data_IF_191512142353
#
_entry.id   IF_191512142353
#
_cell.length_a   1.000
_cell.length_b   1.000
_cell.length_c   1.000
_cell.angle_alpha   90.00
_cell.angle_beta   90.00
_cell.angle_gamma   90.00
#
_symmetry.space_group_name_H-M   'P 1'
#
loop_
_entity.id
_entity.type
_entity.pdbx_description
1 polymer ?
#
# COMPACT_ATOMS: atom_id res chain seq x y z
N UNK A 1 3.24 -5.34 4.72
CA UNK A 1 4.82 -5.48 3.24
C UNK A 1 5.24 -3.89 4.01
N UNK A 2 5.11 -2.82 4.80
CA UNK A 2 5.93 -1.72 4.95
C UNK A 2 6.48 -2.16 5.91
N UNK A 3 6.58 -2.94 7.24
CA UNK A 3 7.01 -3.36 8.22
C UNK A 3 8.54 -4.24 7.71
N UNK A 4 8.41 -5.32 6.60
CA UNK A 4 9.65 -5.85 6.72
C UNK A 4 10.79 -5.02 5.69
N UNK A 5 10.17 -4.34 5.16
CA UNK A 5 11.50 -3.25 4.65
C UNK A 5 11.86 -2.59 5.85
N UNK A 6 10.72 -1.68 6.90
CA UNK A 6 11.22 -1.02 7.97
C UNK A 6 12.51 -1.90 8.55
N UNK A 7 12.03 -3.48 8.94
CA UNK A 7 12.84 -4.45 9.46
C UNK A 7 14.37 -4.18 8.87
N UNK A 8 14.11 -4.13 7.67
CA UNK A 8 15.34 -4.32 6.51
C UNK A 8 16.42 -3.31 6.80
N UNK A 9 15.69 -1.97 7.07
CA UNK A 9 16.63 -0.81 7.64
C UNK A 9 17.16 -0.64 8.73
N UNK A 10 16.68 -1.62 9.85
CA UNK A 10 16.81 -2.01 11.36
C UNK A 10 15.86 -0.66 11.99
N UNK A 11 15.20 -0.81 11.43
CA UNK A 11 13.95 0.33 12.57
C UNK A 11 13.02 -0.41 13.60
N UNK A 12 12.74 0.10 14.75
CA UNK A 12 11.75 -0.86 15.35
C UNK A 12 10.35 -0.49 15.11
N UNK A 13 9.97 -1.78 14.61
CA UNK A 13 8.30 -2.07 14.13
C UNK A 13 7.35 -1.96 15.20
N UNK A 14 7.75 -2.72 16.52
CA UNK A 14 6.89 -3.06 17.67
C UNK A 14 6.39 -4.51 17.13
N UNK A 15 4.99 -4.77 17.54
CA UNK A 15 4.50 -5.89 17.25
C UNK A 15 3.78 -5.99 16.23
N UNK A 16 4.19 -4.92 14.57
CA UNK A 16 3.72 -5.07 13.65
C UNK A 16 4.03 -6.28 12.70
N UNK A 17 2.96 -6.31 11.77
CA UNK A 17 3.50 -7.99 11.09
C UNK A 17 4.56 -7.67 9.93
N UNK A 18 5.51 -8.71 10.38
CA UNK A 18 6.61 -9.08 9.90
C UNK A 18 6.35 -10.51 8.90
N UNK A 19 7.48 -10.06 7.59
CA UNK A 19 7.85 -11.50 7.56
C UNK A 19 9.18 -11.77 7.16
N UNK A 20 9.26 -12.33 8.12
CA UNK A 20 10.83 -12.62 8.58
C UNK A 20 11.66 -13.26 7.82
N UNK A 21 11.38 -14.40 6.72
CA UNK A 21 12.02 -14.96 5.89
C UNK A 21 12.21 -14.13 4.45
N UNK A 22 11.68 -12.37 4.51
CA UNK A 22 11.55 -12.16 3.23
C UNK A 22 12.50 -10.79 3.47
N UNK A 23 13.02 -10.40 4.71
CA UNK A 23 13.74 -9.12 5.37
C UNK A 23 14.95 -8.87 4.59
N UNK A 24 15.12 -9.87 3.80
CA UNK A 24 16.73 -10.48 3.10
C UNK A 24 16.28 -9.28 1.79
N UNK A 25 15.27 -10.08 1.12
CA UNK A 25 14.82 -9.73 -0.32
C UNK A 25 14.55 -8.47 0.14
N UNK A 26 13.71 -7.75 0.58
CA UNK A 26 13.81 -6.46 1.04
C UNK A 26 14.97 -5.55 0.87
N UNK A 27 15.86 -5.83 1.84
CA UNK A 27 17.19 -5.41 0.99
C UNK A 27 17.65 -5.53 0.29
N UNK A 28 18.06 -6.35 -0.51
CA UNK A 28 17.68 -6.63 -2.21
C UNK A 28 17.28 -5.51 -2.89
N UNK A 29 15.90 -5.39 -2.82
CA UNK A 29 14.89 -4.94 -3.48
C UNK A 29 15.19 -2.85 -3.13
N UNK A 30 15.28 -2.52 -1.70
CA UNK A 30 16.01 -1.19 -1.39
C UNK A 30 17.47 -0.93 -2.67
N UNK A 31 18.50 -1.66 -2.07
CA UNK A 31 19.79 -1.73 -3.04
C UNK A 31 19.32 -1.36 -3.93
N UNK A 32 18.67 -2.21 -4.92
CA UNK A 32 18.14 -2.34 -6.67
C UNK A 32 17.52 -0.96 -7.25
N UNK A 33 16.51 -0.59 -6.17
CA UNK A 33 15.89 0.74 -6.36
C UNK A 33 16.62 2.15 -6.55
N UNK A 34 17.31 1.92 -5.39
CA UNK A 34 18.31 2.88 -4.99
C UNK A 34 19.61 3.10 -6.32
N UNK A 35 20.10 1.66 -6.91
CA UNK A 35 20.75 1.56 -7.99
C UNK A 35 20.16 2.22 -9.26
N UNK A 36 18.85 1.47 -9.34
CA UNK A 36 17.90 1.76 -10.93
C UNK A 36 17.76 3.00 -11.25
N UNK A 37 17.94 4.00 -10.02
CA UNK A 37 17.19 5.51 -10.18
C UNK A 37 15.63 5.57 -9.87
N UNK A 38 15.13 4.37 -9.41
CA UNK A 38 13.61 4.63 -9.43
C UNK A 38 13.58 4.98 -7.96
N UNK A 39 12.49 5.48 -7.85
CA UNK A 39 11.77 5.96 -6.71
C UNK A 39 10.50 5.29 -5.71
N UNK A 40 11.84 4.99 -4.86
CA UNK A 40 11.06 3.55 -4.09
C UNK A 40 10.67 4.80 -2.59
N UNK A 41 9.40 5.16 -2.60
CA UNK A 41 8.75 5.63 -1.41
C UNK A 41 8.19 4.47 -0.33
N UNK A 42 8.67 4.75 1.08
CA UNK A 42 7.86 4.07 2.06
C UNK A 42 7.19 5.06 2.98
N UNK A 43 6.21 5.06 3.98
CA UNK A 43 5.99 5.91 4.48
C UNK A 43 6.82 6.12 5.40
N UNK A 44 6.69 7.77 6.17
CA UNK A 44 7.49 8.43 6.79
C UNK A 44 6.50 8.43 8.18
N UNK A 45 5.46 7.93 8.70
CA UNK A 45 4.57 8.11 9.99
C UNK A 45 3.54 7.16 9.63
N UNK A 46 3.47 6.77 11.00
CA UNK A 46 2.50 5.10 10.94
C UNK A 46 1.15 5.51 12.18
N UNK A 47 0.36 5.15 12.33
CA UNK A 47 -0.74 4.66 12.86
C UNK A 47 -0.76 3.70 13.64
N UNK A 48 -0.29 3.90 14.43
CA UNK A 48 -0.16 2.61 15.76
C UNK A 48 -1.14 2.49 16.14
N UNK A 49 -1.62 1.42 16.84
CA UNK A 49 -2.46 0.96 17.75
C UNK A 49 -1.84 0.28 18.98
N UNK A 50 -2.78 0.01 20.09
CA UNK A 50 -2.84 -0.42 21.48
C UNK A 50 -3.01 -2.57 21.35
N UNK A 51 -3.84 -2.53 20.18
CA UNK A 51 -4.28 -3.95 20.06
C UNK A 51 -4.86 -3.95 18.09
N UNK A 52 -4.96 -5.08 17.74
CA UNK A 52 -5.95 -5.30 16.77
C UNK A 52 -7.63 -5.60 16.93
N UNK A 53 -7.91 -3.76 16.89
CA UNK A 53 -8.92 -3.43 17.09
C UNK A 53 -9.49 -2.47 17.13
N UNK A 54 -10.90 -2.31 16.47
CA UNK A 54 -11.14 -0.77 15.79
C UNK A 54 -11.30 0.04 17.17
N UNK A 55 -11.69 -0.10 18.67
CA UNK A 55 -11.59 0.45 20.08
C UNK A 55 -10.23 0.76 20.19
N UNK A 56 -9.22 0.35 19.70
CA UNK A 56 -7.63 0.65 20.75
C UNK A 56 -7.50 1.84 20.36
N UNK A 57 -6.26 2.00 21.51
CA UNK A 57 -6.01 3.35 21.65
C UNK A 57 -5.15 3.50 20.21
N UNK A 58 -5.20 4.98 19.75
CA UNK A 58 -4.00 5.04 18.45
C UNK A 58 -3.10 6.47 18.67
N UNK A 59 -1.63 6.38 18.63
CA UNK A 59 -0.91 7.22 17.81
C UNK A 59 -0.20 7.01 17.02
N UNK A 60 0.40 8.38 16.71
CA UNK A 60 1.20 8.63 15.41
C UNK A 60 2.56 9.03 15.83
N UNK A 61 3.57 7.94 14.87
CA UNK A 61 4.91 7.84 15.02
C UNK A 61 5.53 7.97 13.58
N UNK A 62 6.99 8.43 13.77
CA UNK A 62 7.86 8.61 12.81
C UNK A 62 8.36 7.05 12.32
N UNK A 63 8.28 6.88 11.10
CA UNK A 63 8.59 5.11 10.64
C UNK A 63 10.17 4.71 11.58
N UNK A 64 10.95 5.78 11.96
CA UNK A 64 12.38 5.40 11.97
C UNK A 64 12.59 5.74 13.93
N UNK A 65 11.35 5.87 14.56
CA UNK A 65 11.42 6.81 15.95
C UNK A 65 10.23 5.85 16.72
N UNK A 66 10.02 4.58 16.55
CA UNK A 66 8.89 4.05 17.47
C UNK A 66 9.44 3.94 18.83
N UNK A 67 9.07 4.69 19.98
CA UNK A 67 9.70 4.73 21.35
C UNK A 67 9.48 3.13 22.07
N UNK A 68 10.64 2.96 22.64
CA UNK A 68 10.69 1.29 23.60
C UNK A 68 9.15 1.24 24.21
N UNK A 69 8.51 1.75 24.69
CA UNK A 69 7.22 1.86 25.61
C UNK A 69 6.14 1.69 25.17
N UNK A 70 6.23 1.93 23.62
CA UNK A 70 5.53 1.40 22.73
C UNK A 70 5.99 0.02 21.74
N UNK A 71 6.78 -0.89 22.19
CA UNK A 71 7.27 -1.77 21.49
C UNK A 71 6.23 -3.05 21.65
N UNK A 72 5.03 -2.96 22.48
CA UNK A 72 3.62 -3.98 22.25
C UNK A 72 2.67 -3.61 21.06
N UNK A 73 2.86 -2.54 20.54
CA UNK A 73 1.45 -1.78 19.54
C UNK A 73 2.05 -1.88 18.46
N UNK A 74 1.54 -1.93 17.42
CA UNK A 74 1.26 -2.37 15.67
C UNK A 74 0.58 -1.45 15.11
N UNK A 75 1.51 -1.28 13.85
CA UNK A 75 1.28 -0.38 12.86
C UNK A 75 -0.07 -1.14 12.13
N UNK A 76 -0.85 0.23 12.05
CA UNK A 76 -2.31 -0.34 11.21
C UNK A 76 -2.61 0.26 9.85
N UNK A 77 -2.02 1.83 9.94
CA UNK A 77 -2.66 2.56 9.14
C UNK A 77 -1.16 3.36 8.78
N UNK A 78 -1.26 4.25 8.02
CA UNK A 78 -0.18 5.23 7.34
C UNK A 78 -0.53 6.98 7.69
N UNK A 79 0.67 7.65 8.65
CA UNK A 79 0.42 8.63 8.71
C UNK A 79 -0.37 10.06 7.90
N UNK A 80 -0.09 10.82 8.35
CA UNK A 80 -0.66 12.37 7.72
C UNK A 80 0.45 12.38 6.86
N UNK A 81 1.82 12.37 6.95
CA UNK A 81 2.83 13.01 6.57
C UNK A 81 3.45 12.12 5.16
N UNK A 82 2.87 11.12 5.29
CA UNK A 82 2.69 9.65 4.18
C UNK A 82 1.59 9.80 3.06
N UNK A 83 0.46 10.15 3.41
CA UNK A 83 -0.23 10.40 3.28
C UNK A 83 -0.42 11.31 2.18
N UNK A 84 0.08 12.48 2.59
CA UNK A 84 0.68 14.00 1.56
C UNK A 84 1.50 13.14 0.68
N UNK A 85 2.43 12.65 1.19
CA UNK A 85 3.62 12.35 0.11
C UNK A 85 2.88 11.89 -1.24
N UNK A 86 2.12 10.42 -0.76
CA UNK A 86 1.71 9.81 -1.50
C UNK A 86 0.93 9.93 -2.55
N UNK A 87 -0.38 11.04 -2.05
CA UNK A 87 -1.18 11.85 -2.96
C UNK A 87 -0.44 12.71 -3.63
N UNK A 88 0.76 13.22 -3.56
CA UNK A 88 1.01 13.70 -4.00
C UNK A 88 2.14 13.42 -5.36
N UNK A 89 2.55 12.40 -4.87
CA UNK A 89 3.34 11.47 -6.45
C UNK A 89 1.96 11.45 -7.26
N UNK A 90 1.43 10.09 -7.06
CA UNK A 90 -0.20 10.32 -7.34
C UNK A 90 -0.55 10.94 -8.40
N UNK A 91 -0.56 12.14 -8.04
CA UNK A 91 -1.06 13.11 -8.96
C UNK A 91 -0.15 13.83 -10.01
N UNK A 92 0.70 13.55 -9.72
CA UNK A 92 2.01 13.82 -10.84
C UNK A 92 2.09 12.66 -11.42
N UNK A 93 1.22 11.44 -11.89
CA UNK A 93 1.68 10.27 -12.35
C UNK A 93 0.45 9.94 -13.49
N UNK A 94 1.46 9.68 -14.75
CA UNK A 94 0.40 9.44 -15.68
C UNK A 94 -0.18 8.06 -16.00
N UNK A 95 -0.23 6.80 -15.61
CA UNK A 95 -0.06 5.58 -14.94
C UNK A 95 0.08 5.09 -13.76
N UNK A 96 -1.13 5.09 -12.91
CA UNK A 96 -1.08 4.46 -11.29
C UNK A 96 -1.45 3.05 -11.57
N UNK A 97 -0.97 1.97 -10.88
CA UNK A 97 -1.24 0.68 -10.39
C UNK A 97 -1.81 0.65 -8.96
N UNK A 98 -2.78 0.43 -8.37
CA UNK A 98 -2.83 0.12 -6.86
C UNK A 98 -3.25 -0.74 -6.34
N UNK A 99 -2.33 -1.97 -5.91
CA UNK A 99 -3.07 -2.82 -5.13
C UNK A 99 -2.50 -3.30 -3.70
N UNK A 100 -3.34 -3.12 -2.95
CA UNK A 100 -3.62 -3.35 -1.62
C UNK A 100 -3.39 -2.06 -0.93
N UNK A 101 -4.59 -2.02 -0.20
CA UNK A 101 -4.82 -0.97 0.93
C UNK A 101 -3.95 -0.38 1.57
N UNK A 102 -3.98 0.68 2.40
CA UNK A 102 -2.83 1.41 2.91
C UNK A 102 -2.52 1.28 4.64
N UNK A 103 -3.61 0.67 5.01
CA UNK A 103 -4.23 0.38 6.17
C UNK A 103 -5.23 -0.93 6.39
N UNK A 104 -5.57 -1.12 7.83
CA UNK A 104 -6.73 -2.11 8.46
C UNK A 104 -7.65 -1.19 7.91
N UNK A 105 -8.85 -1.28 6.51
CA UNK A 105 -9.28 0.30 6.55
C UNK A 105 -10.90 -0.65 6.78
N UNK A 106 -10.97 -1.57 7.25
CA UNK A 106 -12.15 -2.23 7.67
C UNK A 106 -12.34 -1.39 8.72
N UNK A 107 -11.44 -1.12 9.53
CA UNK A 107 -11.60 -0.11 10.89
C UNK A 107 -11.67 0.72 10.88
N UNK A 108 -12.47 1.90 11.18
CA UNK A 108 -12.55 3.26 10.88
C UNK A 108 -11.30 4.14 11.53
N UNK A 109 -10.97 3.53 12.51
CA UNK A 109 -9.55 4.17 13.40
C UNK A 109 -8.51 3.68 12.45
N UNK A 110 -8.50 2.83 11.11
CA UNK A 110 -7.45 2.88 10.52
C UNK A 110 -7.77 2.87 9.58
N UNK A 111 -8.91 3.24 8.33
CA UNK A 111 -9.12 3.51 7.44
C UNK A 111 -8.79 4.63 6.46
N UNK A 112 -7.97 5.69 7.57
CA UNK A 112 -8.04 7.30 6.56
C UNK A 112 -6.82 7.35 5.53
N UNK A 113 -5.71 6.60 5.86
CA UNK A 113 -4.91 6.25 4.63
C UNK A 113 -5.07 5.62 3.27
N UNK A 114 -6.02 4.76 3.53
CA UNK A 114 -6.19 3.75 2.53
C UNK A 114 -7.32 4.77 1.67
N UNK A 115 -8.26 5.34 2.50
CA UNK A 115 -9.87 5.82 1.69
C UNK A 115 -8.56 7.60 0.88
N UNK A 116 -7.79 8.45 1.72
CA UNK A 116 -7.43 9.41 1.10
C UNK A 116 -6.16 8.95 -0.44
N UNK A 117 -5.64 8.09 -0.25
CA UNK A 117 -4.79 7.50 -1.46
C UNK A 117 -6.13 7.11 -2.31
N UNK A 118 -7.07 6.58 -2.27
CA UNK A 118 -7.94 6.44 -3.42
C UNK A 118 -8.89 7.80 -3.39
N UNK A 119 -8.99 8.29 -2.52
CA UNK A 119 -9.88 9.79 -3.30
C UNK A 119 -8.67 10.66 -4.18
N UNK A 120 -6.74 10.41 -4.13
CA UNK A 120 -6.08 11.08 -4.64
C UNK A 120 -5.84 10.00 -6.25
N UNK A 121 -6.55 8.63 -6.40
CA UNK A 121 -6.67 7.71 -7.62
C UNK A 121 -7.44 8.49 -8.44
N UNK A 122 -8.42 8.40 -7.12
CA UNK A 122 -9.87 9.49 -8.08
C UNK A 122 -9.26 10.66 -8.85
N UNK A 123 -8.90 11.62 -8.35
CA UNK A 123 -8.44 12.90 -8.77
C UNK A 123 -7.27 13.29 -9.67
N UNK A 124 -6.59 12.02 -10.01
CA UNK A 124 -5.63 11.76 -10.77
C UNK A 124 -6.09 11.53 -11.89
N UNK A 125 -7.34 10.48 -12.10
CA UNK A 125 -7.87 10.13 -12.91
C UNK A 125 -9.07 11.21 -13.72
N UNK A 126 -9.37 12.34 -13.11
CA UNK A 126 -10.56 13.17 -13.55
C UNK A 126 -9.02 14.56 -13.66
N UNK A 127 -7.61 14.16 -13.86
CA UNK A 127 -6.69 14.89 -14.22
C UNK A 127 -6.04 14.24 -15.71
N UNK A 128 -6.66 13.05 -15.78
CA UNK A 128 -6.52 12.49 -17.42
C UNK A 128 -5.38 10.94 -16.89
N UNK A 129 -5.00 11.02 -16.04
CA UNK A 129 -4.48 9.42 -15.65
C UNK A 129 -4.72 8.60 -15.84
N UNK A 130 -4.62 7.69 -16.18
CA UNK A 130 -5.04 5.66 -15.96
C UNK A 130 -4.91 5.05 -14.64
N UNK A 131 -5.78 5.30 -13.88
CA UNK A 131 -5.54 4.44 -12.84
C UNK A 131 -6.11 2.87 -12.69
N UNK A 132 -5.77 2.08 -12.68
CA UNK A 132 -6.05 0.92 -12.34
C UNK A 132 -5.68 0.04 -11.03
N UNK A 133 -7.18 -0.14 -10.73
CA UNK A 133 -7.29 -1.11 -8.92
C UNK A 133 -7.19 -2.24 -9.48
N UNK A 134 -5.77 -3.05 -8.76
CA UNK A 134 -5.91 -4.56 -8.63
C UNK A 134 -6.17 -4.97 -7.35
N UNK A 135 -6.86 -6.00 -7.41
CA UNK A 135 -7.17 -7.22 -6.27
C UNK A 135 -8.80 -6.86 -5.37
N UNK A 136 -9.38 -7.93 -4.91
CA UNK A 136 -10.18 -7.80 -3.47
C UNK A 136 -10.49 -7.04 -3.12
N UNK A 137 -9.07 -6.97 -2.14
CA UNK A 137 -8.99 -5.78 -1.32
C UNK A 137 -9.76 -4.63 -1.64
N UNK A 138 -8.10 -4.43 -2.39
CA UNK A 138 -8.96 -2.79 -3.60
C UNK A 138 -9.97 -2.32 -3.98
N UNK A 139 -10.24 -3.48 -4.58
CA UNK A 139 -11.58 -3.17 -5.28
C UNK A 139 -12.28 -2.67 -4.24
N UNK A 140 -12.56 -3.68 -3.06
CA UNK A 140 -14.04 -3.72 -1.48
C UNK A 140 -13.16 -2.06 -1.19
N UNK A 141 -11.86 -1.17 -0.84
CA UNK A 141 -11.35 -0.14 -0.50
C UNK A 141 -11.79 0.48 -1.23
N UNK A 142 -12.28 0.63 -2.68
CA UNK A 142 -12.34 1.63 -3.77
C UNK A 142 -14.29 1.55 -3.73
N UNK A 143 -14.93 0.42 -3.41
CA UNK A 143 -16.74 0.27 -3.49
C UNK A 143 -16.83 1.26 -2.37
N UNK A 144 -16.02 0.91 -0.70
CA UNK A 144 -16.15 1.36 0.55
C UNK A 144 -16.02 3.07 0.05
N UNK A 145 -15.17 3.04 -0.61
CA UNK A 145 -14.91 4.93 -0.59
C UNK A 145 -16.09 5.46 -1.45
N UNK A 146 -16.91 4.25 -2.38
CA UNK A 146 -18.08 5.21 -3.25
C UNK A 146 -17.27 5.62 -4.76
N UNK A 147 -16.27 4.91 -4.89
CA UNK A 147 -15.61 6.08 -5.77
C UNK A 147 -15.26 4.82 -7.03
N UNK A 148 -15.44 3.63 -7.25
CA UNK A 148 -15.74 2.68 -8.22
C UNK A 148 -15.83 3.04 -10.18
N UNK A 149 -16.26 4.27 -10.20
CA UNK A 149 -16.61 4.89 -11.26
C UNK A 149 -16.02 5.85 -11.28
N UNK A 150 -14.92 6.40 -10.47
CA UNK A 150 -13.88 7.53 -10.76
C UNK A 150 -12.65 6.98 -10.91
N UNK A 151 -12.22 5.70 -11.09
CA UNK A 151 -11.23 4.99 -11.73
C UNK A 151 -11.49 4.54 -12.75
N UNK A 152 -9.95 4.22 -13.57
CA UNK A 152 -10.24 4.18 -15.41
C UNK A 152 -10.36 2.24 -15.38
N UNK A 153 -9.87 1.39 -14.03
CA UNK A 153 -10.00 0.04 -14.42
C UNK A 153 -10.32 -0.66 -12.72
N UNK A 154 -11.51 -1.39 -12.23
CA UNK A 154 -10.38 -2.03 -11.43
C UNK A 154 -11.11 -3.95 -11.78
N UNK A 155 -9.77 -4.48 -11.48
CA UNK A 155 -9.38 -5.61 -11.29
C UNK A 155 -9.61 -6.07 -10.19
N UNK A 156 -10.57 -7.61 -10.24
CA UNK A 156 -10.75 -8.56 -9.02
C UNK A 156 -9.27 -9.44 -9.05
N UNK A 157 -8.23 -9.36 -10.60
CA UNK A 157 -7.71 -10.28 -10.30
C UNK A 157 -6.10 -10.11 -9.60
N UNK A 158 -5.89 -9.13 -8.95
CA UNK A 158 -5.12 -9.16 -7.53
C UNK A 158 -4.08 -9.87 -8.03
N UNK A 159 -2.94 -10.95 -7.60
CA UNK A 159 -1.57 -11.76 -7.75
C UNK A 159 -1.66 -12.06 -9.47
N UNK A 160 -2.86 -12.06 -10.26
CA UNK A 160 -2.91 -12.17 -11.53
C UNK A 160 -3.07 -11.01 -12.44
N UNK A 161 -3.40 -9.88 -11.90
CA UNK A 161 -3.01 -8.50 -12.69
C UNK A 161 -1.34 -8.51 -12.36
N UNK A 162 -1.05 -8.96 -11.19
CA UNK A 162 0.65 -8.59 -11.06
C UNK A 162 1.57 -9.45 -11.88
N UNK A 163 1.82 -10.52 -12.02
CA UNK A 163 1.85 -11.44 -13.10
C UNK A 163 1.64 -11.32 -14.22
N UNK A 164 0.72 -11.09 -14.62
CA UNK A 164 0.66 -10.19 -16.29
C UNK A 164 1.07 -9.04 -16.49
N UNK A 165 1.76 -8.14 -15.33
CA UNK A 165 2.28 -6.78 -15.31
C UNK A 165 3.79 -7.13 -15.10
N UNK A 166 4.09 -8.53 -14.71
CA UNK A 166 5.46 -8.86 -14.28
C UNK A 166 6.10 -9.40 -16.10
N UNK A 167 5.04 -9.83 -17.10
CA UNK A 167 5.28 -10.18 -18.48
C UNK A 167 4.76 -11.26 -18.66
N UNK A 168 4.62 -12.30 -17.21
CA UNK A 168 4.14 -13.55 -17.07
C UNK A 168 3.07 -14.00 -18.59
N UNK A 169 3.15 -15.25 -18.67
CA UNK A 169 2.09 -15.79 -19.60
C UNK A 169 1.12 -16.14 -18.43
N UNK A 170 -0.11 -16.09 -18.46
CA UNK A 170 -0.92 -16.76 -17.49
C UNK A 170 -1.37 -17.58 -18.17
N UNK A 171 -1.30 -18.98 -17.50
CA UNK A 171 -1.87 -20.19 -18.19
C UNK A 171 -3.35 -20.16 -18.48
N UNK A 172 -4.42 -19.65 -18.11
CA UNK A 172 -5.53 -19.36 -18.22
C UNK A 172 -5.84 -18.39 -19.57
N UNK A 173 -5.20 -17.75 -19.80
CA UNK A 173 -5.09 -16.66 -21.09
C UNK A 173 -4.56 -17.35 -22.14
N UNK A 174 -3.38 -18.00 -21.72
CA UNK A 174 -2.66 -19.21 -23.10
C UNK A 174 -3.77 -20.51 -23.22
N UNK A 175 -4.37 -21.32 -22.08
CA UNK A 175 -5.19 -22.08 -23.12
C UNK A 175 -6.30 -21.11 -23.85
N UNK A 176 -6.53 -20.33 -24.12
CA UNK A 176 -7.33 -19.45 -25.06
C UNK A 176 -6.63 -19.54 -26.09
N UNK A 177 -7.56 -20.47 -27.17
CA UNK A 177 -7.11 -20.80 -28.62
C UNK A 177 -7.08 -19.59 -28.81
N UNK A 178 -5.81 -18.60 -30.28
CA UNK A 178 -5.68 -17.55 -30.80
C UNK A 178 -6.86 -18.00 -31.81
N UNK A 179 -7.94 -16.77 -32.19
CA UNK A 179 -8.98 -16.86 -33.09
C UNK A 179 -8.22 -16.67 -34.34
#
# INVERSE_FOLDING_TARGET
MMFTFYKALGYNIGNSLLEEDKVELAKEILEKAKSSGKKLLLPTDVVYGSKFDNSAETKIFKADSLPPEYNDWMGMDIGPDSIKTFSDEILNSKTIIWNGPMGVFEMDNFAKGTFEVAKALASATDNGAITIIGGGDSASAIAKAGLEEKVSHVSTGGGASLEFLEGKKLPGVEALTEV
#
